data_IF_025791370583
#
_entry.id   IF_025791370583
#
_cell.length_a   1.000
_cell.length_b   1.000
_cell.length_c   1.000
_cell.angle_alpha   90.00
_cell.angle_beta   90.00
_cell.angle_gamma   90.00
#
_symmetry.space_group_name_H-M   'P 1'
#
loop_
_entity.id
_entity.type
_entity.pdbx_description
1 polymer ?
#
# COMPACT_ATOMS: atom_id res chain seq x y z
N UNK A 1 15.82 0.07 -34.12
CA UNK A 1 16.34 -1.08 -32.95
C UNK A 1 15.54 -1.58 -32.37
N UNK A 2 14.53 -2.29 -32.75
CA UNK A 2 13.13 -2.58 -32.39
C UNK A 2 13.82 -3.52 -30.87
N UNK A 3 12.92 -2.98 -29.50
CA UNK A 3 13.56 -3.49 -28.65
C UNK A 3 11.91 -4.36 -28.17
N UNK A 4 12.13 -5.46 -28.74
CA UNK A 4 11.02 -6.52 -27.33
C UNK A 4 9.74 -6.51 -26.78
N UNK A 5 8.51 -5.43 -27.50
CA UNK A 5 7.49 -5.26 -26.84
C UNK A 5 7.27 -6.76 -26.86
N UNK A 6 7.43 -7.26 -25.61
CA UNK A 6 6.82 -9.05 -25.07
C UNK A 6 5.05 -8.25 -25.61
N UNK A 7 5.10 -9.80 -26.32
CA UNK A 7 3.37 -9.18 -26.45
C UNK A 7 2.57 -8.94 -24.97
N UNK A 8 1.57 -8.87 -24.89
CA UNK A 8 0.75 -8.82 -23.56
C UNK A 8 -0.29 -10.00 -23.63
N UNK A 9 0.41 -10.54 -22.13
CA UNK A 9 0.05 -11.54 -22.28
C UNK A 9 -1.79 -12.18 -22.76
N UNK A 10 -1.71 -13.24 -23.70
CA UNK A 10 -3.29 -13.27 -24.19
C UNK A 10 -4.65 -13.39 -23.67
N UNK A 11 -5.04 -12.90 -23.89
CA UNK A 11 -6.47 -12.78 -22.94
C UNK A 11 -6.90 -14.49 -22.91
N UNK A 12 -6.71 -15.45 -23.95
CA UNK A 12 -6.73 -16.23 -23.74
C UNK A 12 -6.04 -17.34 -22.69
N UNK A 13 -4.62 -16.37 -21.95
CA UNK A 13 -3.90 -17.20 -20.87
C UNK A 13 -4.79 -16.77 -19.56
N UNK A 14 -5.41 -15.58 -19.79
CA UNK A 14 -6.28 -15.45 -18.55
C UNK A 14 -7.38 -16.41 -18.44
N UNK A 15 -8.21 -16.54 -19.39
CA UNK A 15 -9.62 -17.47 -19.01
C UNK A 15 -8.89 -18.85 -18.85
N UNK A 16 -7.62 -19.29 -19.20
CA UNK A 16 -7.33 -20.90 -19.01
C UNK A 16 -7.27 -21.28 -17.41
N UNK A 17 -6.87 -19.59 -16.45
CA UNK A 17 -6.55 -20.21 -14.82
C UNK A 17 -8.09 -20.52 -14.53
N UNK A 18 -9.38 -19.90 -15.49
CA UNK A 18 -10.57 -20.11 -14.76
C UNK A 18 -10.89 -21.43 -14.52
N UNK A 19 -10.63 -22.03 -16.03
CA UNK A 19 -11.49 -23.53 -16.41
C UNK A 19 -10.52 -24.52 -15.71
N UNK A 20 -9.20 -24.33 -15.43
CA UNK A 20 -7.75 -25.31 -15.56
C UNK A 20 -7.30 -24.48 -14.13
N UNK A 21 -7.47 -24.08 -13.16
CA UNK A 21 -6.52 -23.86 -12.56
C UNK A 21 -5.22 -24.50 -11.88
N UNK A 22 -5.50 -25.62 -11.67
CA UNK A 22 -4.71 -26.84 -11.78
C UNK A 22 -3.76 -27.27 -12.28
N UNK A 23 -4.08 -27.04 -13.46
CA UNK A 23 -2.63 -27.42 -14.56
C UNK A 23 -2.37 -26.04 -14.91
N UNK A 24 -3.09 -24.89 -14.75
CA UNK A 24 -2.22 -23.38 -14.70
C UNK A 24 -1.14 -23.47 -14.12
N UNK A 25 -1.30 -23.95 -12.67
CA UNK A 25 -0.22 -23.94 -11.36
C UNK A 25 0.74 -25.13 -12.14
N UNK A 26 0.79 -26.12 -12.21
CA UNK A 26 1.79 -27.14 -13.18
C UNK A 26 2.35 -26.29 -13.97
N UNK A 27 1.86 -26.01 -14.97
CA UNK A 27 2.38 -25.06 -16.24
C UNK A 27 3.37 -24.29 -15.90
N UNK A 28 3.66 -23.08 -14.90
CA UNK A 28 3.98 -22.60 -14.23
C UNK A 28 5.40 -23.07 -13.71
N UNK A 29 5.42 -24.32 -13.76
CA UNK A 29 6.59 -24.72 -12.97
C UNK A 29 7.40 -24.19 -11.76
N UNK A 30 6.67 -23.29 -10.78
CA UNK A 30 7.31 -22.64 -9.96
C UNK A 30 7.68 -23.64 -8.44
N UNK A 31 8.58 -23.19 -7.85
CA UNK A 31 10.04 -23.94 -7.14
C UNK A 31 9.04 -24.13 -5.64
N UNK A 32 9.45 -24.91 -5.01
CA UNK A 32 8.84 -25.56 -3.68
C UNK A 32 9.16 -24.23 -2.60
N UNK A 33 10.24 -23.67 -3.00
CA UNK A 33 11.01 -22.72 -1.95
C UNK A 33 9.67 -21.43 -2.24
N UNK A 34 9.14 -21.04 -3.78
CA UNK A 34 8.20 -20.13 -3.72
C UNK A 34 6.76 -20.53 -3.16
N UNK A 35 6.38 -21.77 -3.33
CA UNK A 35 5.18 -22.25 -2.58
C UNK A 35 5.22 -21.93 -0.97
N UNK A 36 6.65 -22.46 -0.41
CA UNK A 36 6.67 -22.09 0.75
C UNK A 36 6.98 -20.40 1.53
N UNK A 37 6.84 -19.77 0.47
CA UNK A 37 7.57 -18.40 0.87
C UNK A 37 5.72 -17.69 0.26
N UNK A 38 5.26 -18.19 -0.27
CA UNK A 38 3.78 -17.54 -0.51
C UNK A 38 2.97 -18.20 0.85
N UNK A 39 2.84 -19.41 0.55
CA UNK A 39 1.91 -19.56 2.03
C UNK A 39 2.43 -18.57 3.42
N UNK A 40 3.40 -18.48 3.36
CA UNK A 40 4.29 -17.57 4.89
C UNK A 40 3.46 -16.29 4.63
N UNK A 41 3.63 -15.49 3.03
CA UNK A 41 3.23 -13.91 2.43
C UNK A 41 1.44 -14.02 2.88
N UNK A 42 0.85 -15.20 2.52
CA UNK A 42 -0.57 -15.46 2.80
C UNK A 42 -1.12 -15.43 4.10
N UNK A 43 -0.19 -15.87 4.90
CA UNK A 43 -0.94 -15.77 6.44
C UNK A 43 -0.40 -14.54 7.16
N UNK A 44 0.45 -13.66 6.59
CA UNK A 44 1.04 -12.30 7.04
C UNK A 44 0.05 -11.59 6.20
N UNK A 45 0.24 -11.50 5.44
CA UNK A 45 -1.30 -10.54 4.55
C UNK A 45 -2.65 -10.65 5.34
N UNK A 46 -3.48 -11.90 5.16
CA UNK A 46 -4.37 -12.79 5.98
C UNK A 46 -4.88 -12.09 7.12
N UNK A 47 -3.58 -12.21 7.99
CA UNK A 47 -3.68 -11.37 9.75
C UNK A 47 -3.64 -10.11 9.35
N UNK A 48 -2.68 -9.33 9.13
CA UNK A 48 -2.55 -7.98 8.64
C UNK A 48 -3.35 -7.24 7.94
N UNK A 49 -4.52 -7.65 7.27
CA UNK A 49 -5.88 -7.14 6.75
C UNK A 49 -6.47 -6.88 7.97
N UNK A 50 -7.01 -8.37 8.05
CA UNK A 50 -7.75 -7.58 9.15
C UNK A 50 -7.62 -7.01 10.05
N UNK A 51 -6.24 -6.88 10.91
CA UNK A 51 -6.09 -6.20 11.72
C UNK A 51 -6.02 -4.52 11.57
N UNK A 52 -5.44 -4.11 10.22
CA UNK A 52 -5.29 -2.82 10.25
C UNK A 52 -6.69 -2.07 9.65
N UNK A 53 -7.52 -3.00 9.45
CA UNK A 53 -8.78 -2.46 9.12
C UNK A 53 -10.09 -2.37 10.52
N UNK A 54 -9.47 -3.39 11.10
CA UNK A 54 -10.40 -3.32 12.21
C UNK A 54 -9.65 -1.94 13.79
N UNK A 55 -8.47 -1.83 13.46
CA UNK A 55 -7.60 -1.03 14.66
C UNK A 55 -7.96 -0.17 14.78
N UNK A 56 -8.29 0.84 14.00
CA UNK A 56 -8.98 2.13 14.56
C UNK A 56 -10.41 2.27 14.69
N UNK A 57 -11.15 1.25 14.13
CA UNK A 57 -12.63 0.88 15.24
C UNK A 57 -12.37 0.48 16.26
N UNK A 58 -11.94 -0.21 16.87
CA UNK A 58 -11.29 -0.48 18.36
C UNK A 58 -11.12 0.85 18.31
N UNK A 59 -10.02 1.42 18.75
CA UNK A 59 -9.79 2.82 19.60
C UNK A 59 -10.68 3.15 19.24
N UNK A 60 -11.58 3.33 18.48
CA UNK A 60 -13.09 4.06 18.75
C UNK A 60 -13.81 3.51 19.73
N UNK A 61 -13.94 2.54 20.47
CA UNK A 61 -14.11 1.90 21.13
C UNK A 61 -14.10 2.53 22.66
N UNK A 62 -12.56 2.39 22.82
CA UNK A 62 -12.11 3.10 23.77
C UNK A 62 -11.75 4.83 23.56
N UNK A 63 -12.77 5.45 22.74
CA UNK A 63 -12.69 6.87 22.65
C UNK A 63 -11.63 7.60 22.31
N UNK A 64 -10.97 6.84 21.46
CA UNK A 64 -9.56 7.91 21.05
C UNK A 64 -10.12 8.62 19.75
N UNK A 65 -9.44 9.92 19.63
CA UNK A 65 -10.19 11.14 18.78
C UNK A 65 -9.21 10.96 17.26
N UNK A 66 -9.55 11.39 16.47
CA UNK A 66 -8.55 11.37 15.37
C UNK A 66 -6.92 12.24 15.32
N UNK A 67 -6.77 12.97 16.45
CA UNK A 67 -4.94 13.45 16.82
C UNK A 67 -4.91 12.11 17.31
N UNK A 68 -5.12 11.39 18.13
CA UNK A 68 -4.81 10.41 18.48
C UNK A 68 -4.14 8.96 17.28
N UNK A 69 -4.89 8.81 16.95
CA UNK A 69 -5.24 8.02 15.36
C UNK A 69 -4.17 8.71 14.28
N UNK A 70 -3.96 9.51 14.33
CA UNK A 70 -3.07 10.54 13.69
C UNK A 70 -1.61 10.44 14.03
N UNK A 71 -1.54 10.88 15.12
CA UNK A 71 0.07 10.21 16.05
C UNK A 71 0.72 9.02 15.87
N UNK A 72 -0.56 7.84 16.07
CA UNK A 72 -0.35 6.24 15.86
C UNK A 72 -0.36 6.27 14.80
N UNK A 73 -0.98 6.54 13.46
CA UNK A 73 -0.49 5.88 11.82
C UNK A 73 1.08 6.71 11.77
N UNK A 74 1.35 8.10 12.28
CA UNK A 74 2.30 8.82 11.74
C UNK A 74 3.62 8.06 12.64
N UNK A 75 3.52 7.79 13.47
CA UNK A 75 4.54 7.12 14.31
C UNK A 75 5.09 5.86 13.49
N UNK A 76 3.49 5.07 12.95
CA UNK A 76 3.98 3.66 12.55
C UNK A 76 4.94 3.98 11.05
N UNK A 77 4.39 5.40 10.07
CA UNK A 77 4.89 5.26 8.91
C UNK A 77 6.57 5.53 8.99
N UNK A 78 6.89 6.82 10.30
CA UNK A 78 8.20 7.20 10.70
C UNK A 78 9.05 5.65 11.04
N UNK A 79 8.05 4.94 11.77
CA UNK A 79 9.05 3.80 12.32
C UNK A 79 9.34 2.86 11.00
N UNK A 80 8.50 2.78 10.18
CA UNK A 80 8.69 2.28 8.82
C UNK A 80 9.96 2.41 7.71
N UNK A 81 9.84 4.17 7.75
CA UNK A 81 10.85 4.83 7.21
C UNK A 81 12.68 4.38 7.64
N UNK A 82 12.04 4.93 9.25
CA UNK A 82 13.43 4.44 9.67
C UNK A 82 14.09 3.04 9.88
N UNK A 83 13.21 2.15 9.45
CA UNK A 83 13.73 0.64 9.78
C UNK A 83 13.88 0.44 8.89
N UNK A 84 13.81 0.86 7.34
CA UNK A 84 13.91 0.70 5.69
C UNK A 84 15.21 0.31 5.48
N UNK A 85 16.28 1.06 5.93
CA UNK A 85 17.72 1.32 6.13
C UNK A 85 18.27 0.41 6.60
N UNK A 86 18.35 -0.03 7.73
CA UNK A 86 18.51 -0.94 8.64
C UNK A 86 17.96 -2.14 8.30
N UNK A 87 17.30 -2.28 8.14
CA UNK A 87 16.69 -3.49 7.20
C UNK A 87 16.96 -4.13 6.10
N UNK A 88 17.30 -2.89 5.23
CA UNK A 88 18.24 -3.12 4.25
C UNK A 88 19.65 -3.75 4.79
N UNK A 89 20.43 -2.98 5.18
CA UNK A 89 21.70 -3.57 5.46
C UNK A 89 21.68 -5.02 6.54
N UNK A 90 20.72 -5.00 7.14
CA UNK A 90 21.04 -6.40 8.07
C UNK A 90 20.28 -7.69 6.83
N UNK A 91 19.81 -7.45 5.80
CA UNK A 91 19.45 -8.17 4.51
C UNK A 91 20.50 -8.74 4.08
N UNK A 92 21.31 -7.70 3.38
CA UNK A 92 22.53 -7.96 2.83
C UNK A 92 23.54 -8.95 4.33
N UNK A 93 23.74 -8.49 5.48
CA UNK A 93 24.44 -8.93 6.12
C UNK A 93 24.46 -10.09 6.52
N UNK A 94 22.91 -10.67 7.33
CA UNK A 94 22.54 -12.32 7.72
C UNK A 94 21.63 -13.22 6.54
N UNK A 95 21.42 -11.93 5.73
CA UNK A 95 20.26 -12.56 4.05
C UNK A 95 18.68 -12.64 4.90
N UNK A 96 17.69 -12.94 3.98
CA UNK A 96 16.50 -12.21 3.92
C UNK A 96 15.48 -13.21 4.73
N UNK A 97 16.06 -14.80 4.99
CA UNK A 97 15.59 -15.72 5.77
C UNK A 97 15.71 -15.28 7.47
N UNK A 98 16.99 -14.82 8.49
CA UNK A 98 16.94 -14.87 9.28
C UNK A 98 15.48 -13.46 9.80
N UNK A 99 15.92 -12.52 8.70
CA UNK A 99 15.36 -11.48 8.57
C UNK A 99 13.57 -11.42 8.74
N UNK A 100 13.29 -12.53 7.98
CA UNK A 100 11.99 -12.73 7.93
C UNK A 100 11.58 -13.61 9.27
N UNK A 101 12.36 -13.84 9.76
CA UNK A 101 12.04 -14.82 10.99
C UNK A 101 11.64 -13.35 12.22
N UNK A 102 12.41 -12.47 12.77
CA UNK A 102 12.93 -11.59 13.37
C UNK A 102 11.22 -10.67 12.61
N UNK A 103 10.76 -10.86 11.31
CA UNK A 103 9.50 -10.01 11.32
C UNK A 103 8.39 -10.68 11.74
N UNK A 104 8.21 -12.06 11.61
CA UNK A 104 6.76 -12.85 11.77
C UNK A 104 6.84 -13.49 13.01
N UNK A 105 8.16 -12.85 13.93
CA UNK A 105 8.26 -12.94 15.53
C UNK A 105 7.24 -11.74 16.07
N UNK A 106 8.11 -10.08 15.42
CA UNK A 106 8.11 -9.18 16.09
C UNK A 106 6.67 -8.17 15.80
N UNK A 107 6.37 -8.54 14.83
CA UNK A 107 5.52 -7.47 14.19
C UNK A 107 4.17 -8.11 14.52
N UNK A 108 3.59 -9.53 14.59
CA UNK A 108 2.71 -9.84 15.31
C UNK A 108 2.33 -9.44 16.88
N UNK A 109 3.67 -9.87 17.58
CA UNK A 109 3.67 -9.83 19.06
C UNK A 109 3.65 -8.38 19.31
N UNK A 110 4.34 -7.43 18.58
CA UNK A 110 3.93 -6.06 18.64
C UNK A 110 2.66 -5.29 18.53
N UNK A 111 1.94 -6.05 17.41
CA UNK A 111 0.45 -5.41 17.26
C UNK A 111 -0.31 -6.25 18.59
N UNK A 112 0.12 -7.44 18.82
CA UNK A 112 -0.37 -8.09 19.71
C UNK A 112 -0.87 -7.54 21.19
N UNK A 113 0.29 -6.78 21.40
CA UNK A 113 0.82 -5.92 22.32
C UNK A 113 -0.26 -4.41 22.65
N UNK A 114 -0.03 -3.65 21.17
CA UNK A 114 -1.06 -2.74 21.38
C UNK A 114 -2.74 -3.36 20.88
N UNK A 115 -3.11 -4.21 20.74
CA UNK A 115 -4.36 -4.87 21.25
C UNK A 115 -4.79 -5.24 22.43
N UNK A 116 -4.04 -4.75 23.62
CA UNK A 116 -3.82 -5.68 25.10
C UNK A 116 -4.17 -4.15 25.82
N UNK A 117 -2.59 -3.23 25.25
CA UNK A 117 -2.20 -2.27 26.35
C UNK A 117 -2.99 -1.04 25.90
N UNK A 118 -3.72 -0.64 25.88
CA UNK A 118 -4.77 0.84 25.24
C UNK A 118 -4.65 1.62 26.42
N UNK A 119 -3.40 1.93 25.90
CA UNK A 119 -2.56 3.72 26.50
C UNK A 119 -2.16 4.69 25.50
N UNK A 120 -2.71 5.40 25.59
CA UNK A 120 -2.20 6.93 24.42
C UNK A 120 -0.50 6.78 23.61
N UNK A 121 -0.01 7.44 25.14
CA UNK A 121 1.45 7.26 24.77
C UNK A 121 1.94 5.93 24.28
N UNK A 122 1.54 4.63 24.63
CA UNK A 122 2.35 3.27 24.77
C UNK A 122 1.80 3.02 23.12
N UNK A 123 0.41 3.86 22.72
CA UNK A 123 0.40 3.00 21.25
C UNK A 123 1.06 3.85 19.99
N UNK A 124 1.74 5.24 20.23
CA UNK A 124 2.30 6.37 19.84
C UNK A 124 3.66 4.86 19.67
N UNK A 125 4.46 4.55 20.83
CA UNK A 125 5.37 4.04 20.77
C UNK A 125 5.22 2.58 20.47
N UNK A 126 4.51 1.66 20.60
CA UNK A 126 4.49 0.85 19.77
C UNK A 126 3.88 0.67 18.61
N UNK A 127 3.38 1.81 18.03
CA UNK A 127 2.67 1.80 16.67
C UNK A 127 4.41 2.43 15.49
N UNK A 128 5.31 3.07 16.45
CA UNK A 128 6.83 3.32 16.07
C UNK A 128 7.67 1.68 15.24
N UNK A 129 7.30 0.95 16.92
CA UNK A 129 8.18 -0.19 16.76
C UNK A 129 7.25 -0.82 15.79
N UNK A 130 6.42 -0.77 15.73
CA UNK A 130 5.39 -2.15 14.68
C UNK A 130 5.69 -1.58 13.38
N UNK A 131 5.88 -0.36 12.81
CA UNK A 131 6.66 0.36 11.72
C UNK A 131 8.06 -0.09 11.57
N UNK A 132 8.74 -0.08 12.69
CA UNK A 132 10.38 -0.74 12.41
C UNK A 132 10.16 -2.02 11.98
N UNK A 133 9.09 -3.03 12.69
CA UNK A 133 9.50 -4.61 11.92
C UNK A 133 8.63 -4.43 11.18
N UNK A 134 7.53 -3.70 10.54
CA UNK A 134 6.92 -3.67 8.89
C UNK A 134 8.12 -3.82 8.26
N UNK A 135 8.98 -2.69 8.21
CA UNK A 135 9.85 -2.02 7.00
C UNK A 135 10.74 -3.50 6.65
N UNK A 136 10.90 -4.33 7.33
CA UNK A 136 11.43 -5.90 6.76
C UNK A 136 10.76 -6.56 6.21
N UNK A 137 9.13 -6.25 6.00
CA UNK A 137 8.65 -6.88 4.67
C UNK A 137 8.94 -6.36 3.40
N UNK A 138 8.87 -5.04 3.39
CA UNK A 138 9.31 -4.35 2.45
C UNK A 138 10.95 -4.55 1.49
N UNK A 139 11.42 -4.71 2.62
CA UNK A 139 12.87 -4.91 2.27
C UNK A 139 12.97 -6.37 1.27
N UNK A 140 12.23 -7.34 2.23
CA UNK A 140 12.33 -8.93 2.13
C UNK A 140 11.42 -9.61 1.06
N UNK A 141 10.37 -8.88 0.36
CA UNK A 141 9.30 -9.03 -0.36
C UNK A 141 9.94 -9.46 -1.57
N UNK A 142 9.92 -7.88 -2.54
CA UNK A 142 10.59 -8.50 -3.77
C UNK A 142 12.05 -9.40 -3.77
N UNK A 143 12.99 -9.21 -3.26
CA UNK A 143 13.95 -10.04 -3.02
C UNK A 143 13.96 -11.32 -2.84
N UNK A 144 12.83 -11.59 -2.09
CA UNK A 144 12.15 -12.91 -1.93
C UNK A 144 11.65 -13.59 -2.95
N UNK A 145 11.03 -13.11 -3.49
CA UNK A 145 9.51 -13.35 -5.09
C UNK A 145 11.30 -13.89 -6.06
N UNK A 146 11.63 -12.72 -6.39
CA UNK A 146 12.84 -12.91 -7.37
C UNK A 146 13.67 -13.89 -7.25
N UNK A 147 14.11 -14.28 -5.63
CA UNK A 147 15.14 -15.54 -5.71
C UNK A 147 14.21 -16.60 -6.34
N UNK A 148 13.18 -16.93 -5.59
CA UNK A 148 12.84 -18.11 -5.54
C UNK A 148 11.70 -18.40 -7.14
N UNK A 149 11.94 -17.36 -7.91
CA UNK A 149 11.55 -17.72 -9.24
C UNK A 149 12.44 -17.62 -10.11
N UNK A 150 12.12 -18.83 -11.26
CA UNK A 150 12.96 -18.24 -12.40
C UNK A 150 12.68 -17.38 -13.25
N UNK A 151 13.16 -16.44 -13.99
CA UNK A 151 13.17 -15.13 -15.07
C UNK A 151 11.79 -15.14 -15.52
N UNK A 152 11.32 -16.63 -16.61
CA UNK A 152 10.71 -16.60 -17.42
C UNK A 152 8.97 -17.07 -16.31
N UNK A 153 9.19 -17.00 -15.26
CA UNK A 153 7.79 -17.20 -14.34
C UNK A 153 7.71 -15.98 -12.88
N UNK A 154 9.01 -15.40 -12.89
CA UNK A 154 8.78 -14.28 -11.85
C UNK A 154 7.43 -13.12 -12.40
N UNK A 155 6.84 -13.23 -13.35
CA UNK A 155 5.49 -12.25 -13.48
C UNK A 155 4.84 -13.33 -12.74
N UNK A 156 4.59 -14.33 -13.24
CA UNK A 156 3.25 -15.05 -12.78
C UNK A 156 3.51 -15.26 -11.05
N UNK A 157 4.60 -15.64 -10.16
CA UNK A 157 4.94 -15.32 -9.16
C UNK A 157 4.21 -14.30 -8.44
N UNK A 158 5.04 -13.08 -8.52
CA UNK A 158 4.45 -11.71 -8.44
C UNK A 158 2.97 -12.23 -9.05
N UNK A 159 2.22 -11.80 -9.70
CA UNK A 159 0.57 -11.65 -10.16
C UNK A 159 0.23 -12.77 -9.18
N UNK A 160 0.22 -13.65 -8.59
CA UNK A 160 -0.21 -14.80 -7.89
C UNK A 160 -0.02 -14.52 -6.24
N UNK A 161 1.16 -13.96 -5.74
CA UNK A 161 1.03 -13.15 -4.23
C UNK A 161 -0.10 -12.13 -4.17
N UNK A 162 0.46 -11.17 -5.18
CA UNK A 162 -1.03 -9.48 -5.42
C UNK A 162 -1.97 -10.11 -5.46
N UNK A 163 -2.48 -10.95 -5.71
CA UNK A 163 -4.01 -11.63 -5.90
C UNK A 163 -4.27 -12.31 -4.98
N UNK A 164 -3.40 -12.64 -4.36
CA UNK A 164 -3.77 -13.85 -3.10
C UNK A 164 -3.57 -12.31 -1.65
N UNK A 165 -2.89 -11.52 -1.80
CA UNK A 165 -2.69 -10.18 -0.87
C UNK A 165 -4.25 -9.79 -1.19
N UNK A 166 -4.67 -9.59 -2.40
CA UNK A 166 -6.27 -8.92 -2.68
C UNK A 166 -7.43 -9.30 -2.02
N UNK A 167 -7.79 -10.79 -2.13
CA UNK A 167 -8.08 -12.05 -1.80
C UNK A 167 -8.26 -11.74 -0.30
N UNK A 168 -7.21 -12.10 0.55
CA UNK A 168 -7.11 -12.19 1.38
C UNK A 168 -7.39 -10.66 2.41
N UNK A 169 -7.20 -9.41 1.55
CA UNK A 169 -7.70 -8.13 2.41
C UNK A 169 -9.85 -8.13 2.00
N UNK A 170 -9.78 -8.31 0.90
CA UNK A 170 -11.23 -8.82 0.50
C UNK A 170 -12.03 -9.75 1.60
N UNK A 171 -11.31 -11.04 1.88
CA UNK A 171 -11.92 -11.51 2.85
C UNK A 171 -11.76 -11.09 4.31
N UNK A 172 -10.74 -10.05 4.92
CA UNK A 172 -10.45 -9.98 5.85
C UNK A 172 -11.50 -8.87 6.26
N UNK A 173 -12.08 -7.98 5.12
CA UNK A 173 -13.17 -6.56 5.30
C UNK A 173 -14.56 -7.76 6.07
N UNK A 174 -14.75 -8.99 4.78
CA UNK A 174 -16.13 -9.52 5.12
C UNK A 174 -15.96 -10.32 6.59
N UNK A 175 -14.97 -10.64 7.14
CA UNK A 175 -15.10 -11.35 8.58
C UNK A 175 -14.72 -10.35 9.26
N UNK A 176 -14.21 -9.24 9.15
CA UNK A 176 -14.84 -8.18 9.94
C UNK A 176 -16.01 -7.45 9.86
N UNK A 177 -16.65 -7.36 8.89
CA UNK A 177 -18.09 -6.98 9.15
C UNK A 177 -19.13 -7.72 9.42
N UNK A 178 -19.17 -9.21 9.40
CA UNK A 178 -19.92 -10.19 10.15
C UNK A 178 -19.81 -10.44 10.97
N UNK A 179 -18.54 -10.73 12.22
CA UNK A 179 -17.85 -11.74 12.60
C UNK A 179 -18.67 -11.54 14.03
N UNK A 180 -19.55 -10.25 14.22
CA UNK A 180 -19.98 -10.05 15.39
C UNK A 180 -21.38 -10.80 15.34
N UNK A 181 -22.20 -10.25 14.11
CA UNK A 181 -23.03 -11.63 14.07
C UNK A 181 -22.86 -12.87 14.00
N UNK A 182 -22.21 -13.52 13.71
CA UNK A 182 -21.67 -14.87 14.21
C UNK A 182 -21.61 -14.93 14.98
N UNK A 183 -20.54 -14.55 15.99
CA UNK A 183 -20.99 -14.91 17.22
C UNK A 183 -22.02 -14.67 18.18
N UNK A 184 -22.62 -13.74 17.87
CA UNK A 184 -23.82 -13.36 18.41
C UNK A 184 -25.14 -14.56 18.03
N UNK A 185 -24.70 -14.97 17.08
CA UNK A 185 -25.59 -16.38 16.60
C UNK A 185 -25.16 -17.70 17.60
N UNK A 186 -23.87 -17.71 17.64
CA UNK A 186 -23.30 -19.32 18.26
C UNK A 186 -23.69 -18.19 19.99
N UNK A 187 -24.33 -17.59 20.21
CA UNK A 187 -24.45 -17.33 21.74
C UNK A 187 -23.59 -16.90 22.27
N UNK A 188 -22.49 -15.95 22.23
CA UNK A 188 -21.11 -15.31 22.28
C UNK A 188 -22.05 -14.38 22.76
N UNK A 189 -22.73 -13.41 23.94
CA UNK A 189 -22.54 -12.19 24.40
C UNK A 189 -21.53 -11.12 24.81
N UNK A 190 -20.37 -11.17 23.96
CA UNK A 190 -20.03 -9.96 24.56
C UNK A 190 -19.61 -8.49 23.96
N UNK A 191 -18.97 -7.73 24.98
CA UNK A 191 -19.26 -6.46 24.68
C UNK A 191 -18.32 -5.80 23.03
N UNK A 192 -18.98 -4.91 22.70
CA UNK A 192 -18.21 -4.49 21.09
C UNK A 192 -16.25 -4.43 21.35
N UNK A 193 -16.01 -3.91 22.17
CA UNK A 193 -14.82 -3.45 22.23
C UNK A 193 -14.18 -5.21 22.08
N UNK A 194 -14.70 -6.17 23.75
CA UNK A 194 -13.76 -6.90 23.74
C UNK A 194 -13.77 -8.42 22.59
N UNK A 195 -15.02 -8.18 21.53
CA UNK A 195 -15.28 -8.70 20.71
C UNK A 195 -13.83 -8.35 19.29
N UNK A 196 -13.89 -7.26 19.15
CA UNK A 196 -12.88 -6.42 18.23
C UNK A 196 -11.35 -7.41 18.98
N UNK A 197 -11.12 -6.73 20.10
CA UNK A 197 -10.17 -7.17 20.52
C UNK A 197 -9.39 -8.09 20.24
N UNK A 198 -10.56 -9.68 20.79
CA UNK A 198 -10.30 -10.67 20.27
C UNK A 198 -9.91 -10.99 19.23
N UNK A 199 -10.65 -10.64 17.80
CA UNK A 199 -10.08 -10.51 16.39
C UNK A 199 -8.76 -10.05 16.28
N UNK A 200 -8.62 -9.28 16.55
CA UNK A 200 -7.06 -8.71 16.64
C UNK A 200 -6.09 -9.17 16.70
N UNK A 201 -6.33 -10.22 18.24
CA UNK A 201 -5.31 -11.14 18.92
C UNK A 201 -5.58 -12.66 17.92
N UNK A 202 -6.67 -12.50 17.10
CA UNK A 202 -7.06 -14.08 16.73
C UNK A 202 -6.13 -13.33 14.95
N UNK A 203 -5.92 -12.31 14.47
CA UNK A 203 -5.04 -11.80 13.47
C UNK A 203 -4.02 -11.99 13.34
N UNK A 204 -3.31 -11.46 14.90
CA UNK A 204 -2.00 -11.74 14.97
C UNK A 204 -1.41 -13.09 14.98
N UNK A 205 -2.08 -13.90 15.46
CA UNK A 205 -1.99 -15.52 15.87
C UNK A 205 -1.63 -16.08 14.14
N UNK A 206 -2.91 -15.51 12.99
CA UNK A 206 -3.04 -15.96 11.85
C UNK A 206 -1.26 -15.37 11.37
N UNK A 207 -1.03 -14.62 11.24
CA UNK A 207 0.13 -13.46 10.86
C UNK A 207 1.57 -14.47 11.32
N UNK A 208 1.50 -14.81 13.06
CA UNK A 208 2.46 -15.88 13.46
C UNK A 208 2.51 -17.01 12.82
N UNK A 209 1.19 -17.38 12.56
CA UNK A 209 1.37 -19.26 11.60
C UNK A 209 2.38 -18.91 10.30
N UNK A 210 2.32 -17.76 9.73
CA UNK A 210 3.37 -17.74 8.73
C UNK A 210 5.07 -17.79 8.93
N UNK A 211 5.35 -17.68 10.07
CA UNK A 211 6.58 -18.07 11.04
C UNK A 211 7.20 -19.81 10.42
N UNK A 212 5.86 -20.80 10.98
CA UNK A 212 6.20 -22.06 10.07
C UNK A 212 6.80 -22.26 9.14
N UNK A 213 6.25 -21.72 7.96
CA UNK A 213 6.21 -21.90 6.50
C UNK A 213 7.76 -21.21 6.30
N UNK A 214 7.92 -19.70 7.03
CA UNK A 214 8.92 -19.57 6.87
C UNK A 214 10.53 -20.05 7.68
N UNK A 215 10.67 -21.00 8.32
CA UNK A 215 11.29 -21.82 9.02
C UNK A 215 11.66 -23.13 8.63
N UNK A 216 11.33 -23.60 7.56
CA UNK A 216 11.26 -24.31 6.40
C UNK A 216 11.53 -23.60 5.36
N UNK A 217 11.97 -22.56 4.81
CA UNK A 217 12.38 -21.67 3.88
C UNK A 217 13.61 -21.69 3.60
N UNK A 218 14.22 -22.31 2.43
CA UNK A 218 15.27 -21.69 2.16
C UNK A 218 15.21 -20.96 1.21
N UNK A 219 16.11 -19.99 1.16
CA UNK A 219 16.40 -18.96 -0.13
C UNK A 219 17.70 -18.68 -0.39
N UNK A 220 18.31 -19.37 -1.54
CA UNK A 220 19.69 -18.73 -2.04
C UNK A 220 20.39 -17.14 -1.81
N UNK A 221 21.79 -17.81 -1.23
CA UNK A 221 22.21 -16.62 -0.79
C UNK A 221 22.82 -16.13 -2.10
N UNK A 222 22.88 -14.80 -2.16
CA UNK A 222 23.42 -13.79 -3.45
C UNK A 222 25.30 -14.12 -3.11
N UNK A 223 25.68 -14.29 -4.42
CA UNK A 223 27.16 -14.15 -4.08
C UNK A 223 27.63 -12.99 -3.54
N UNK A 224 28.41 -13.17 -2.85
CA UNK A 224 29.26 -12.17 -1.84
C UNK A 224 29.73 -10.98 -2.55
N UNK A 225 30.20 -11.36 -3.87
CA UNK A 225 30.67 -9.44 -4.47
C UNK A 225 29.78 -9.10 -5.39
N UNK A 226 28.38 -9.66 -5.51
CA UNK A 226 27.24 -8.41 -5.76
C UNK A 226 26.83 -8.19 -5.47
N UNK A 227 27.03 -8.66 -3.79
CA UNK A 227 26.49 -7.84 -2.36
C UNK A 227 27.45 -6.65 -2.03
N UNK A 228 28.62 -6.69 -2.54
CA UNK A 228 29.92 -5.72 -2.25
C UNK A 228 29.27 -4.55 -2.99
N UNK A 229 29.45 -4.75 -4.07
CA UNK A 229 29.00 -4.13 -5.48
C UNK A 229 28.13 -3.15 -4.85
N UNK A 230 26.74 -3.70 -4.86
CA UNK A 230 25.54 -2.91 -4.63
C UNK A 230 25.98 -1.92 -3.17
N UNK A 231 26.40 -2.46 -2.64
CA UNK A 231 26.56 -1.49 -0.90
C UNK A 231 27.75 -0.52 -1.48
N UNK A 232 28.56 -0.08 -2.34
CA UNK A 232 29.34 0.23 -2.37
C UNK A 232 29.22 1.41 -3.39
N UNK A 233 28.29 0.97 -4.64
CA UNK A 233 27.73 1.75 -5.38
C UNK A 233 26.44 3.20 -4.64
N UNK A 234 26.17 2.15 -3.52
CA UNK A 234 24.57 2.83 -2.79
C UNK A 234 25.43 4.05 -2.07
N UNK A 235 26.44 3.92 -1.65
CA UNK A 235 27.00 4.47 -0.25
C UNK A 235 27.53 5.63 -0.83
N UNK A 236 27.88 5.73 -1.82
CA UNK A 236 28.43 7.58 -2.62
C UNK A 236 27.10 7.75 -3.48
N UNK A 237 26.24 7.46 -3.85
CA UNK A 237 25.59 7.68 -5.03
C UNK A 237 24.49 8.57 -4.15
N UNK A 238 23.89 8.10 -3.49
CA UNK A 238 23.32 9.35 -2.56
C UNK A 238 23.56 10.94 -2.32
N UNK A 239 24.93 10.90 -2.11
CA UNK A 239 25.77 12.43 -2.31
C UNK A 239 25.60 12.73 -3.42
N UNK A 240 25.93 12.19 -4.55
CA UNK A 240 25.86 12.55 -6.32
C UNK A 240 24.67 12.84 -6.72
N UNK A 241 23.56 12.16 -6.11
CA UNK A 241 21.96 12.33 -5.93
C UNK A 241 21.59 13.62 -6.12
N UNK A 242 22.48 14.59 -5.46
CA UNK A 242 22.22 16.03 -5.55
C UNK A 242 22.15 16.80 -6.76
N UNK A 243 22.88 16.13 -7.49
CA UNK A 243 22.54 16.69 -9.06
C UNK A 243 21.42 16.34 -9.76
N UNK A 244 20.99 15.87 -9.02
CA UNK A 244 18.98 15.90 -9.72
C UNK A 244 18.73 16.36 -11.22
N UNK A 245 18.44 15.36 -11.60
CA UNK A 245 17.80 15.96 -13.39
C UNK A 245 16.92 16.23 -13.16
N UNK A 246 16.73 17.76 -13.38
CA UNK A 246 15.54 19.01 -13.90
C UNK A 246 14.29 18.23 -13.48
N UNK A 247 14.01 17.33 -14.05
CA UNK A 247 12.44 16.33 -13.90
C UNK A 247 12.40 16.25 -13.00
N UNK A 248 13.45 15.36 -11.83
CA UNK A 248 13.21 15.41 -10.43
C UNK A 248 12.57 16.16 -9.31
N UNK A 249 13.47 17.14 -9.71
CA UNK A 249 13.32 18.62 -8.89
C UNK A 249 11.52 19.22 -9.00
N UNK A 250 10.95 18.64 -10.11
CA UNK A 250 9.76 19.08 -10.64
C UNK A 250 8.54 17.80 -10.20
N UNK A 251 9.09 16.45 -10.16
CA UNK A 251 8.56 15.57 -10.42
C UNK A 251 8.08 15.01 -8.81
N UNK A 252 9.56 15.35 -7.82
CA UNK A 252 9.26 14.33 -6.51
C UNK A 252 8.33 15.74 -5.34
N UNK A 253 8.32 16.85 -5.43
CA UNK A 253 7.36 17.68 -4.35
C UNK A 253 6.22 17.35 -5.07
N UNK A 254 5.45 17.11 -6.44
CA UNK A 254 4.61 16.66 -6.60
C UNK A 254 3.85 15.40 -6.20
N UNK A 255 4.46 14.46 -6.28
CA UNK A 255 4.82 13.04 -6.10
C UNK A 255 4.21 12.79 -4.15
N UNK A 256 5.34 13.65 -3.53
CA UNK A 256 5.16 13.92 -2.04
C UNK A 256 3.67 14.96 -1.59
N UNK A 257 3.84 15.74 -2.47
CA UNK A 257 2.30 16.56 -2.07
C UNK A 257 1.22 15.32 -2.40
N UNK A 258 1.02 14.41 -3.28
CA UNK A 258 0.10 13.91 -3.71
C UNK A 258 -0.17 12.60 -2.62
N UNK A 259 1.16 11.76 -2.22
CA UNK A 259 1.00 10.79 -1.27
C UNK A 259 0.62 12.00 0.03
N UNK A 260 0.87 13.13 0.31
CA UNK A 260 0.10 13.80 1.78
C UNK A 260 -1.39 13.70 1.20
N UNK A 261 -1.72 13.96 0.32
CA UNK A 261 -3.35 14.21 -0.04
C UNK A 261 -4.08 12.65 0.27
N UNK A 262 -3.04 11.35 -0.15
CA UNK A 262 -3.52 9.86 0.53
C UNK A 262 -3.57 9.63 1.64
N UNK A 263 -2.17 10.04 2.53
CA UNK A 263 -1.96 9.87 3.47
C UNK A 263 -3.14 10.61 4.68
N UNK A 264 -3.29 11.83 4.43
CA UNK A 264 -4.37 12.64 5.00
C UNK A 264 -5.62 11.87 5.29
N UNK A 265 -6.18 10.95 4.27
CA UNK A 265 -7.26 10.44 4.13
C UNK A 265 -7.94 8.82 4.67
N UNK A 266 -7.05 8.57 3.62
CA UNK A 266 -7.20 7.15 3.72
C UNK A 266 -7.27 6.60 4.54
N UNK A 267 -6.60 6.36 5.75
CA UNK A 267 -6.05 5.95 7.05
C UNK A 267 -7.02 5.93 7.86
N UNK A 268 -8.17 7.14 7.82
CA UNK A 268 -9.57 7.50 8.32
C UNK A 268 -10.76 7.28 7.60
N UNK A 269 -10.35 6.78 6.58
CA UNK A 269 -11.63 6.27 5.92
C UNK A 269 -12.62 5.45 6.35
N UNK A 270 -12.34 4.19 7.28
CA UNK A 270 -12.95 3.67 8.03
C UNK A 270 -13.52 4.69 9.15
N UNK A 271 -13.13 5.04 10.12
CA UNK A 271 -13.23 6.29 11.13
C UNK A 271 -14.34 7.16 10.05
N UNK A 272 -14.38 7.89 8.93
CA UNK A 272 -15.42 8.14 8.35
C UNK A 272 -16.35 7.81 8.15
N UNK A 273 -16.68 6.58 7.37
CA UNK A 273 -17.38 6.09 7.48
C UNK A 273 -18.51 5.55 8.99
N UNK A 274 -17.68 4.90 10.35
CA UNK A 274 -18.63 5.02 11.38
C UNK A 274 -18.84 5.79 11.91
N UNK A 275 -17.93 7.45 11.87
CA UNK A 275 -18.21 8.27 12.88
C UNK A 275 -18.79 9.24 11.96
N UNK A 276 -18.40 9.85 11.34
CA UNK A 276 -18.91 10.94 10.31
C UNK A 276 -20.66 9.97 9.97
N UNK A 277 -20.84 9.39 9.34
CA UNK A 277 -21.88 8.66 8.13
C UNK A 277 -22.81 7.76 9.08
N UNK A 278 -22.33 7.40 10.61
CA UNK A 278 -22.98 6.60 11.00
C UNK A 278 -23.25 5.12 10.09
N UNK A 279 -22.12 4.59 9.32
CA UNK A 279 -22.50 3.39 8.58
C UNK A 279 -22.01 2.30 9.42
N UNK A 280 -22.85 1.23 9.60
CA UNK A 280 -23.12 -0.20 10.14
C UNK A 280 -21.49 -0.64 10.07
N UNK A 281 -21.43 -1.65 10.72
CA UNK A 281 -19.71 -2.06 10.42
C UNK A 281 -19.74 -3.21 9.73
N UNK A 282 -20.61 -3.96 9.34
CA UNK A 282 -21.20 -5.05 8.16
C UNK A 282 -21.04 -4.25 6.63
N UNK A 283 -21.88 -3.24 6.64
CA UNK A 283 -21.64 -2.33 5.37
C UNK A 283 -19.52 -1.67 5.46
N UNK A 284 -19.43 -1.18 6.34
CA UNK A 284 -18.09 -0.20 6.47
C UNK A 284 -16.51 -2.21 5.51
N UNK A 285 -17.08 -3.15 6.45
CA UNK A 285 -16.40 -4.70 5.70
C UNK A 285 -16.75 -4.96 4.33
N UNK A 286 -17.96 -4.50 3.85
CA UNK A 286 -18.40 -4.77 2.46
C UNK A 286 -18.15 -3.48 1.66
N UNK A 287 -18.19 -2.27 2.16
CA UNK A 287 -17.26 -1.21 1.53
C UNK A 287 -16.23 -1.31 0.82
N UNK A 288 -14.82 -1.93 1.81
CA UNK A 288 -13.69 -2.08 1.64
C UNK A 288 -13.14 -3.35 1.06
N UNK A 289 -13.73 -4.19 1.20
CA UNK A 289 -13.92 -5.33 0.06
C UNK A 289 -14.46 -4.94 -1.59
N UNK A 290 -15.45 -4.13 -1.42
CA UNK A 290 -15.83 -3.54 -2.89
C UNK A 290 -14.49 -2.48 -3.12
N UNK A 291 -13.67 -2.22 -2.63
CA UNK A 291 -12.48 -0.64 -2.94
C UNK A 291 -11.55 -1.60 -3.56
N UNK A 292 -10.80 -3.06 -3.08
CA UNK A 292 -10.11 -3.72 -3.00
C UNK A 292 -10.00 -4.41 -4.41
N UNK A 293 -11.53 -4.95 -4.86
CA UNK A 293 -12.25 -5.73 -6.43
C UNK A 293 -12.20 -3.99 -7.21
N UNK A 294 -12.35 -3.19 -6.79
CA UNK A 294 -12.12 -1.88 -7.33
C UNK A 294 -11.08 -1.44 -7.85
N UNK A 295 -10.19 -1.63 -6.81
CA UNK A 295 -8.57 -1.48 -7.43
C UNK A 295 -7.99 -2.32 -8.47
N UNK A 296 -8.16 -3.70 -8.01
CA UNK A 296 -7.84 -4.85 -9.06
C UNK A 296 -8.65 -4.54 -10.68
N UNK A 297 -9.59 -4.04 -10.42
CA UNK A 297 -10.06 -3.85 -11.98
C UNK A 297 -9.52 -2.59 -12.57
N UNK A 298 -9.41 -1.44 -11.36
CA UNK A 298 -8.60 0.37 -12.05
C UNK A 298 -7.12 -0.56 -12.53
N UNK A 299 -6.49 -0.85 -11.84
CA UNK A 299 -5.02 -1.45 -12.02
C UNK A 299 -4.89 -2.16 -13.21
N UNK A 300 -6.28 -3.61 -13.67
CA UNK A 300 -6.30 -3.48 -15.04
C UNK A 300 -6.44 -2.77 -16.31
N UNK A 301 -7.67 -1.55 -16.03
CA UNK A 301 -8.01 -0.82 -16.56
C UNK A 301 -6.63 0.65 -17.09
N UNK A 302 -6.05 0.30 -16.20
CA UNK A 302 -5.18 1.99 -16.00
C UNK A 302 -3.87 2.10 -17.54
N UNK A 303 -3.45 0.77 -17.70
CA UNK A 303 -2.73 0.95 -19.22
C UNK A 303 -3.96 1.22 -20.87
N UNK A 304 -4.63 1.05 -20.51
CA UNK A 304 -5.49 0.92 -21.35
C UNK A 304 -5.90 2.82 -21.43
N UNK A 305 -6.52 3.27 -20.75
CA UNK A 305 -6.58 4.79 -19.60
C UNK A 305 -5.30 5.78 -20.17
N UNK A 306 -4.47 5.11 -19.60
CA UNK A 306 -3.14 6.21 -20.36
C UNK A 306 -2.73 5.96 -21.84
N UNK A 307 -2.99 5.18 -22.40
CA UNK A 307 -2.77 5.12 -23.72
C UNK A 307 -3.78 5.99 -24.89
N UNK A 308 -5.25 5.93 -24.09
CA UNK A 308 -5.96 7.28 -24.37
C UNK A 308 -5.76 8.53 -24.33
N UNK A 309 -5.78 8.48 -22.92
CA UNK A 309 -4.95 9.85 -22.64
C UNK A 309 -3.46 10.80 -22.94
N UNK A 310 -2.50 10.00 -22.99
CA UNK A 310 -1.42 9.94 -22.78
C UNK A 310 -0.85 10.27 -21.48
N UNK A 311 -0.08 9.88 -20.72
CA UNK A 311 0.60 9.38 -19.93
C UNK A 311 0.61 10.35 -18.39
N UNK A 312 0.68 11.72 -19.09
CA UNK A 312 0.82 13.29 -18.26
C UNK A 312 -0.73 13.59 -17.82
N UNK A 313 -1.19 13.49 -19.19
CA UNK A 313 -2.65 13.92 -18.98
C UNK A 313 -3.68 12.86 -18.37
N UNK A 314 -3.40 11.48 -18.73
CA UNK A 314 -4.23 10.07 -18.32
C UNK A 314 -3.95 10.49 -15.91
N UNK A 315 -2.62 10.44 -15.76
CA UNK A 315 -2.32 10.63 -14.23
C UNK A 315 -2.89 12.45 -13.69
N UNK A 316 -2.84 13.32 -14.38
CA UNK A 316 -3.60 14.94 -13.98
C UNK A 316 -4.99 14.48 -14.41
N UNK A 317 -5.99 13.66 -15.12
CA UNK A 317 -7.20 13.62 -15.34
C UNK A 317 -7.68 12.42 -13.81
N UNK A 318 -6.85 11.78 -13.36
CA UNK A 318 -7.19 10.90 -12.33
C UNK A 318 -6.88 11.35 -10.77
N UNK A 319 -6.19 12.59 -10.63
CA UNK A 319 -5.50 13.20 -9.74
C UNK A 319 -7.12 14.67 -9.50
N UNK A 320 -7.47 14.91 -10.66
CA UNK A 320 -8.67 15.92 -10.76
C UNK A 320 -9.96 15.30 -10.55
N UNK A 321 -10.04 13.93 -10.92
CA UNK A 321 -11.30 13.52 -10.65
C UNK A 321 -11.34 12.91 -8.87
N UNK A 322 -9.93 12.83 -8.46
CA UNK A 322 -10.08 12.38 -7.15
C UNK A 322 -10.11 13.61 -6.16
N UNK A 323 -9.37 15.08 -6.67
CA UNK A 323 -10.23 16.27 -5.98
C UNK A 323 -11.43 16.86 -6.16
N UNK A 324 -12.24 16.60 -7.63
CA UNK A 324 -13.78 16.74 -7.69
C UNK A 324 -14.60 15.72 -6.53
N UNK A 325 -14.15 14.78 -6.29
CA UNK A 325 -15.09 13.46 -5.68
C UNK A 325 -14.52 13.89 -4.03
N UNK A 326 -13.56 14.00 -3.77
CA UNK A 326 -13.01 14.79 -2.32
C UNK A 326 -14.07 16.05 -1.94
N UNK A 327 -14.31 17.23 -3.11
CA UNK A 327 -14.92 17.93 -2.84
C UNK A 327 -16.29 17.74 -2.61
N UNK A 328 -17.49 16.70 -3.80
CA UNK A 328 -18.31 16.29 -3.65
C UNK A 328 -18.58 15.70 -1.96
N UNK A 329 -17.52 15.12 -1.82
CA UNK A 329 -17.40 14.07 -0.24
C UNK A 329 -17.59 15.18 0.39
N UNK A 330 -16.97 16.49 0.45
CA UNK A 330 -17.25 17.26 1.90
C UNK A 330 -18.29 17.75 2.13
N UNK A 331 -19.10 18.20 1.01
CA UNK A 331 -20.34 18.52 0.84
C UNK A 331 -21.74 17.21 1.37
N UNK A 332 -21.26 15.95 1.02
CA UNK A 332 -21.74 15.29 1.09
C UNK A 332 -22.87 14.60 2.40
N UNK A 333 -24.03 14.72 2.16
CA UNK A 333 -24.59 14.66 3.52
C UNK A 333 -25.78 12.61 3.35
N UNK A 334 -25.50 12.87 2.27
CA UNK A 334 -26.22 11.27 2.40
C UNK A 334 -25.54 10.38 2.60
N UNK A 335 -25.26 9.13 3.28
CA UNK A 335 -24.36 8.29 3.28
C UNK A 335 -24.02 7.38 2.65
N UNK A 336 -24.89 7.36 1.39
CA UNK A 336 -25.13 6.54 0.32
C UNK A 336 -24.06 6.73 -1.22
N UNK A 337 -24.47 7.92 -1.52
CA UNK A 337 -23.78 9.71 -2.14
C UNK A 337 -22.20 9.42 -1.41
N UNK A 338 -21.90 9.26 -0.03
CA UNK A 338 -20.69 10.01 0.30
C UNK A 338 -20.12 8.34 0.31
N UNK A 339 -20.54 7.20 0.36
CA UNK A 339 -19.95 5.56 -0.07
C UNK A 339 -19.70 6.10 -1.58
N UNK A 340 -20.14 5.96 -2.56
CA UNK A 340 -20.36 5.96 -3.93
C UNK A 340 -19.59 7.19 -4.40
N UNK A 341 -19.23 8.50 -3.79
CA UNK A 341 -18.05 8.72 -3.72
C UNK A 341 -16.47 8.15 -3.52
N UNK A 342 -16.29 7.75 -1.98
CA UNK A 342 -15.35 7.13 -1.44
C UNK A 342 -14.89 5.85 -2.46
N UNK A 343 -15.58 5.01 -3.04
CA UNK A 343 -15.94 4.35 -3.79
C UNK A 343 -14.73 4.56 -5.27
N UNK A 344 -15.50 6.12 -5.76
CA UNK A 344 -15.01 6.61 -7.01
C UNK A 344 -13.51 6.92 -6.64
N UNK A 345 -13.72 7.56 -5.61
CA UNK A 345 -11.94 8.15 -4.92
C UNK A 345 -11.31 7.15 -4.99
N UNK A 346 -11.42 6.46 -4.54
CA UNK A 346 -10.57 5.02 -4.05
C UNK A 346 -9.81 4.46 -5.73
N UNK A 347 -10.96 3.94 -6.58
CA UNK A 347 -10.69 4.03 -7.88
C UNK A 347 -9.76 4.87 -8.65
N UNK A 348 -10.04 6.21 -8.46
CA UNK A 348 -9.13 7.29 -9.18
C UNK A 348 -7.84 7.39 -8.64
N UNK A 349 -7.94 6.99 -7.01
CA UNK A 349 -6.04 7.04 -6.79
C UNK A 349 -5.28 5.92 -7.27
N UNK A 350 -6.06 5.07 -7.42
CA UNK A 350 -4.92 3.41 -8.00
C UNK A 350 -5.04 3.51 -9.06
N UNK A 351 -6.00 4.32 -9.80
CA UNK A 351 -5.32 4.43 -11.73
C UNK A 351 -4.45 5.41 -11.86
N UNK A 352 -3.85 6.28 -10.33
CA UNK A 352 -2.55 7.22 -10.57
C UNK A 352 -1.35 6.66 -10.54
N UNK A 353 -1.52 5.32 -10.07
CA UNK A 353 -0.07 4.96 -9.16
C UNK A 353 0.97 4.38 -10.30
N UNK A 354 0.01 3.38 -11.21
CA UNK A 354 1.26 2.68 -11.85
C UNK A 354 1.45 3.82 -13.19
N UNK A 355 0.82 4.84 -13.40
CA UNK A 355 1.06 6.22 -14.33
C UNK A 355 2.28 7.39 -13.69
N UNK A 356 2.33 7.21 -12.77
CA UNK A 356 3.20 8.03 -11.89
C UNK A 356 4.51 7.52 -11.59
N UNK A 357 5.06 5.44 -11.40
CA UNK A 357 5.90 4.84 -11.38
C UNK A 357 6.60 5.03 -12.88
N UNK A 358 5.60 4.59 -13.97
CA UNK A 358 6.09 4.60 -15.40
C UNK A 358 6.80 5.87 -15.21
N UNK A 359 5.62 7.14 -15.55
CA UNK A 359 6.51 8.56 -15.66
C UNK A 359 7.67 8.54 -15.09
N UNK A 360 8.30 8.24 -13.51
CA UNK A 360 8.93 8.32 -13.18
C UNK A 360 10.71 7.76 -14.00
N UNK A 361 10.20 6.80 -14.06
CA UNK A 361 10.74 5.39 -14.83
C UNK A 361 11.50 5.60 -16.49
N UNK A 362 10.61 6.36 -17.46
CA UNK A 362 10.97 6.73 -18.01
C UNK A 362 11.44 7.84 -18.70
N UNK A 363 11.13 9.04 -17.90
CA UNK A 363 12.02 10.41 -17.65
C UNK A 363 13.33 10.27 -16.57
N UNK A 364 13.46 9.50 -16.22
CA UNK A 364 15.29 8.96 -15.87
C UNK A 364 15.80 8.15 -16.45
N UNK A 365 16.90 8.61 -16.65
CA UNK A 365 18.56 7.51 -17.08
C UNK A 365 18.79 6.45 -16.15
N UNK A 366 19.19 5.17 -17.10
CA UNK A 366 19.04 4.40 -16.51
C UNK A 366 19.73 3.47 -14.98
N UNK A 367 20.88 4.45 -15.16
CA UNK A 367 22.23 4.91 -14.21
C UNK A 367 21.35 5.36 -13.14
N UNK A 368 20.33 6.32 -12.90
CA UNK A 368 19.65 6.63 -12.02
C UNK A 368 18.02 6.47 -11.04
N UNK A 369 17.62 5.61 -12.43
CA UNK A 369 16.17 5.00 -12.20
C UNK A 369 16.26 4.41 -10.44
N UNK A 370 16.98 3.51 -9.88
CA UNK A 370 17.31 3.13 -8.62
C UNK A 370 17.09 4.11 -6.99
N UNK A 371 18.07 5.32 -7.96
CA UNK A 371 18.05 6.43 -6.67
C UNK A 371 16.75 7.16 -6.92
N UNK A 372 16.43 7.66 -7.79
CA UNK A 372 15.53 8.16 -8.24
C UNK A 372 14.05 7.54 -7.52
N UNK A 373 13.65 5.98 -7.56
CA UNK A 373 12.96 5.70 -6.70
C UNK A 373 13.00 5.38 -5.31
N UNK A 374 14.45 5.37 -4.71
CA UNK A 374 14.51 5.33 -3.78
C UNK A 374 14.38 6.73 -2.99
N UNK A 375 14.44 8.20 -3.63
CA UNK A 375 14.00 9.63 -3.10
C UNK A 375 12.93 9.75 -2.73
N UNK A 376 11.55 9.40 -4.41
CA UNK A 376 10.57 9.00 -4.09
C UNK A 376 9.25 8.29 -2.97
N UNK A 377 10.13 6.93 -2.94
CA UNK A 377 9.66 6.35 -2.04
C UNK A 377 9.99 6.96 -0.17
N UNK A 378 11.25 7.61 0.27
CA UNK A 378 11.67 8.26 1.14
C UNK A 378 10.76 9.59 1.13
N UNK A 379 10.78 10.46 -0.06
CA UNK A 379 9.43 11.64 0.34
C UNK A 379 8.83 11.21 0.53
N UNK A 380 7.75 10.39 0.19
CA UNK A 380 6.43 10.33 0.17
C UNK A 380 6.46 9.49 1.47
N UNK A 381 7.46 8.57 2.27
CA UNK A 381 6.79 8.71 3.44
C UNK A 381 7.53 9.44 4.38
N UNK A 382 8.13 10.19 4.26
CA UNK A 382 8.34 11.10 5.35
C UNK A 382 6.84 12.20 5.30
N UNK A 383 6.52 12.61 4.04
CA UNK A 383 5.62 13.31 3.75
C UNK A 383 4.25 13.20 4.69
N UNK A 384 4.17 11.65 3.87
CA UNK A 384 2.92 10.84 4.80
C UNK A 384 2.80 10.75 5.90
N UNK A 385 4.15 10.67 6.59
CA UNK A 385 4.07 10.67 8.19
C UNK A 385 3.84 11.73 9.07
N UNK A 386 4.07 13.31 8.34
CA UNK A 386 3.38 14.35 8.89
C UNK A 386 2.39 14.68 8.00
N UNK A 387 1.73 14.53 7.18
CA UNK A 387 0.42 14.47 6.82
C UNK A 387 -0.51 13.81 7.31
N UNK A 388 -0.16 12.22 7.85
CA UNK A 388 -1.14 11.71 8.69
C UNK A 388 -1.52 12.11 10.19
N UNK A 389 -0.35 12.51 10.80
CA UNK A 389 -0.27 13.12 12.42
C UNK A 389 -1.10 14.53 12.34
N UNK A 390 -0.87 15.15 10.91
CA UNK A 390 -1.28 16.34 11.17
C UNK A 390 -2.61 16.59 10.51
N UNK A 391 -3.49 15.69 9.82
CA UNK A 391 -4.80 15.31 9.41
C UNK A 391 -5.66 15.00 10.62
N UNK A 392 -5.13 13.93 11.21
CA UNK A 392 -5.68 13.80 12.72
C UNK A 392 -5.81 14.94 13.85
N UNK A 393 -5.15 15.93 13.48
CA UNK A 393 -5.65 17.08 14.35
C UNK A 393 -6.05 17.75 13.64
N UNK A 394 -6.02 18.02 12.17
CA UNK A 394 -7.05 19.01 11.74
C UNK A 394 -8.86 18.11 11.75
N UNK A 395 -8.49 17.16 11.38
CA UNK A 395 -9.63 16.42 11.14
C UNK A 395 -10.71 16.36 13.08
N UNK A 396 -9.53 16.45 13.87
CA UNK A 396 -10.60 16.77 15.47
C UNK A 396 -10.49 18.14 16.00
N UNK A 397 -10.05 18.99 15.11
CA UNK A 397 -10.44 20.64 15.55
C UNK A 397 -11.46 20.92 14.62
N UNK A 398 -11.54 20.43 13.35
CA UNK A 398 -12.47 21.27 12.55
C UNK A 398 -13.20 20.02 11.80
N UNK A 399 -13.40 18.83 11.39
CA UNK A 399 -14.11 17.90 11.04
C UNK A 399 -13.69 17.42 10.10
N UNK A 400 -14.33 16.42 9.25
CA UNK A 400 -14.04 15.99 8.22
C UNK A 400 -14.27 16.71 6.77
N UNK A 401 -15.52 18.03 6.62
CA UNK A 401 -16.06 18.34 5.78
C UNK A 401 -15.05 19.45 5.02
N UNK A 402 -14.40 20.50 6.09
CA UNK A 402 -13.67 21.37 5.59
C UNK A 402 -12.12 20.83 5.78
N UNK A 403 -11.83 19.74 6.22
CA UNK A 403 -10.34 18.92 6.01
C UNK A 403 -11.03 18.38 4.17
N UNK A 404 -11.78 17.75 4.08
CA UNK A 404 -11.94 17.12 2.77
C UNK A 404 -11.95 17.91 1.65
N UNK A 405 -12.49 19.03 2.25
CA UNK A 405 -12.29 20.13 1.11
C UNK A 405 -11.22 20.86 0.66
N UNK A 406 -10.01 21.18 1.86
CA UNK A 406 -9.15 21.15 1.81
C UNK A 406 -8.24 20.62 0.80
N UNK A 407 -8.55 19.10 1.43
CA UNK A 407 -7.58 18.22 0.26
C UNK A 407 -7.98 18.05 -1.07
N UNK A 408 -9.00 18.31 -1.81
CA UNK A 408 -9.36 18.43 -2.70
C UNK A 408 -8.64 19.81 -3.34
N UNK A 409 -8.70 20.91 -2.64
CA UNK A 409 -8.06 21.97 -3.30
C UNK A 409 -6.91 21.72 -3.44
N UNK A 410 -6.15 20.89 -2.30
CA UNK A 410 -4.84 20.67 -2.98
C UNK A 410 -4.24 19.44 -4.41
N UNK A 411 -5.40 18.59 -4.16
CA UNK A 411 -5.22 17.61 -4.91
C UNK A 411 -5.74 17.95 -6.61
N UNK A 412 -6.44 19.18 -6.34
CA UNK A 412 -6.78 19.36 -7.87
C UNK A 412 -5.46 20.85 -8.30
N UNK A 413 -4.75 21.34 -7.63
CA UNK A 413 -3.46 22.04 -7.85
C UNK A 413 -2.47 21.04 -8.30
N UNK A 414 -2.42 19.80 -7.53
CA UNK A 414 -1.37 18.76 -7.71
C UNK A 414 -2.01 18.01 -9.28
N UNK A 415 -2.81 18.34 -9.76
CA UNK A 415 -3.30 17.74 -10.55
C UNK A 415 -3.27 18.45 -12.05
N UNK A 416 -3.49 19.86 -11.98
CA UNK A 416 -2.92 20.96 -12.39
C UNK A 416 -1.34 21.00 -12.67
N UNK A 417 -1.08 21.10 -11.64
CA UNK A 417 0.42 21.59 -11.81
C UNK A 417 1.39 20.29 -12.63
N UNK A 418 0.38 19.00 -12.23
CA UNK A 418 1.33 17.83 -13.11
C UNK A 418 1.16 17.75 -14.57
N UNK A 419 -0.19 18.65 -15.14
CA UNK A 419 -0.66 18.94 -16.62
C UNK A 419 0.75 19.91 -16.91
N UNK A 420 0.70 20.86 -15.96
CA UNK A 420 1.49 22.14 -16.47
C UNK A 420 2.95 22.13 -16.65
N UNK A 421 3.24 21.39 -15.53
CA UNK A 421 5.16 21.19 -15.24
C UNK A 421 5.70 20.34 -15.96
N UNK A 422 5.18 19.24 -16.02
CA UNK A 422 5.35 18.03 -16.73
C UNK A 422 4.74 17.23 -18.03
N UNK A 423 4.20 18.04 -18.81
CA UNK A 423 3.76 18.01 -20.12
C UNK A 423 5.08 18.48 -20.81
N UNK A 424 5.07 17.64 -22.18
CA UNK A 424 6.54 17.67 -22.92
C UNK A 424 6.34 18.91 -23.57
N UNK A 425 7.09 19.75 -23.75
CA UNK A 425 6.99 21.31 -24.78
C UNK A 425 6.41 20.07 -25.92
N UNK A 426 5.14 21.25 -25.98
CA UNK A 426 4.94 21.16 -28.16
C UNK A 426 6.13 20.96 -28.69
N UNK A 427 6.42 19.90 -29.30
CA UNK A 427 7.10 19.80 -30.45
C UNK A 427 6.06 20.37 -31.16
N UNK A 428 6.45 22.04 -31.30
CA UNK A 428 5.79 22.42 -33.05
C UNK A 428 6.43 21.58 -33.75
N UNK A 429 5.60 20.93 -34.49
CA UNK A 429 5.69 20.67 -36.38
C UNK A 429 6.00 21.67 -37.18
N UNK A 430 7.59 21.80 -37.20
CA UNK A 430 8.24 22.97 -38.18
C UNK A 430 7.81 22.07 -39.01
N UNK A 431 7.23 22.70 -40.57
CA UNK A 431 7.19 22.73 -41.66
C UNK A 431 8.67 21.99 -42.13
N UNK A 432 7.87 21.12 -42.81
CA UNK A 432 9.21 20.52 -43.81
C UNK A 432 8.22 21.00 -45.13
N UNK A 433 8.17 22.00 -45.85
CA UNK A 433 8.10 22.47 -47.11
C UNK A 433 8.98 21.67 -48.03
#
# INVERSE_FOLDING_TARGET
>A
MELLLDPAPDAATAFSFWRHPAAWLREKNLSRGYWVFFSAAFFFDAGFAIYFFLFNLYLLDYRFNERAMGWIGGAMTLGSLVGTLPAGALAQRIGLRPLLIVLFVTAPLVNAIRAVWVWEPAQIGLAFLAGLAMSSWGVCFLPGVARLTAEKNRTAGFSLIFSASVGTSMLGGIVCGYLRQWLEMAGFAMQPAEVKRSILLVSCAIAFLGLIPVLRLRIPSQPKEEAALDVQANRWNWLRAWKLNPFLWRFLPLMALWSAVLAAFTPFANVYLSRQLQVPMTQIGLIFSTVQVLQLCMGLLTPFVLRKLGLVRGIAATQILAAVVLALMAGARNAQLAVALYLTFSAAQWMSAPGLYNLLMNETPDAERNTAAAMTLFCNALVATVATAGAGVLLTRFGYPPVLFSLAVVALAIGLLFRFLLSPPRQTQGETR
#
